data_IF_913248069425
#
_entry.id   IF_913248069425
#
_cell.length_a   1.000
_cell.length_b   1.000
_cell.length_c   1.000
_cell.angle_alpha   90.00
_cell.angle_beta   90.00
_cell.angle_gamma   90.00
#
_symmetry.space_group_name_H-M   'P 1'
#
loop_
_entity.id
_entity.type
_entity.pdbx_description
1 polymer ?
#
# COMPACT_ATOMS: atom_id res chain seq x y z
N UNK A 1 4.70 59.95 8.32
CA UNK A 1 5.93 59.32 9.20
C UNK A 1 6.25 57.97 8.43
N UNK A 2 6.61 58.65 7.22
CA UNK A 2 7.88 58.96 6.31
C UNK A 2 8.74 57.39 6.78
N UNK A 3 9.50 57.25 5.15
CA UNK A 3 10.04 55.99 4.88
C UNK A 3 9.12 54.69 4.36
N UNK A 4 8.55 54.50 3.52
CA UNK A 4 8.81 53.22 2.57
C UNK A 4 8.20 53.46 1.23
N UNK A 5 8.47 54.66 0.61
CA UNK A 5 7.77 54.53 -0.88
C UNK A 5 8.84 55.02 -1.80
N UNK A 6 9.29 54.70 -1.91
CA UNK A 6 10.71 54.25 -3.25
C UNK A 6 11.22 52.96 -3.65
N UNK A 7 10.50 52.25 -4.27
CA UNK A 7 11.20 51.30 -4.95
C UNK A 7 10.10 50.78 -6.23
N UNK A 8 10.60 51.76 -7.21
CA UNK A 8 9.98 51.21 -8.26
C UNK A 8 10.57 50.05 -9.35
N UNK A 9 9.91 49.40 -9.65
CA UNK A 9 10.58 48.19 -10.17
C UNK A 9 11.30 47.99 -11.44
N UNK A 10 12.63 48.02 -11.16
CA UNK A 10 13.25 47.92 -13.13
C UNK A 10 14.83 48.78 -12.53
N UNK A 11 15.67 48.11 -11.63
CA UNK A 11 17.32 47.56 -11.73
C UNK A 11 18.02 46.89 -11.81
N UNK A 12 19.04 46.31 -12.86
CA UNK A 12 19.83 45.26 -12.93
C UNK A 12 20.85 45.02 -12.54
N UNK A 13 20.66 44.69 -10.89
CA UNK A 13 21.95 44.65 -9.73
C UNK A 13 22.29 43.02 -9.33
N UNK A 14 21.03 42.11 -10.43
CA UNK A 14 21.92 40.75 -9.25
C UNK A 14 22.82 39.89 -10.72
N UNK A 15 24.04 40.48 -10.47
CA UNK A 15 25.31 40.02 -10.91
C UNK A 15 26.14 39.15 -9.65
N UNK A 16 25.83 38.05 -9.54
CA UNK A 16 26.62 36.98 -8.89
C UNK A 16 28.55 37.65 -8.53
N UNK A 17 28.52 37.87 -7.57
CA UNK A 17 29.74 38.27 -6.97
C UNK A 17 30.35 37.17 -7.01
N UNK A 18 31.91 37.39 -7.32
CA UNK A 18 33.39 36.08 -7.64
C UNK A 18 33.90 35.83 -5.84
N UNK A 19 32.92 36.25 -5.38
CA UNK A 19 32.98 35.70 -3.87
C UNK A 19 32.99 34.62 -3.60
N UNK A 20 31.89 33.88 -4.23
CA UNK A 20 30.97 32.82 -3.55
C UNK A 20 31.33 31.62 -4.59
N UNK A 21 31.90 32.08 -6.15
CA UNK A 21 32.82 30.44 -6.41
C UNK A 21 34.06 30.51 -6.04
N UNK A 22 34.84 31.01 -5.09
CA UNK A 22 36.16 31.09 -4.31
C UNK A 22 35.85 30.03 -3.04
N UNK A 23 34.32 30.21 -2.04
CA UNK A 23 34.26 29.59 -1.68
C UNK A 23 33.93 28.35 -1.82
N UNK A 24 33.33 28.20 -3.16
CA UNK A 24 32.74 26.85 -3.67
C UNK A 24 34.17 25.82 -4.36
N UNK A 25 35.29 26.52 -4.49
CA UNK A 25 36.50 26.14 -4.95
C UNK A 25 37.78 25.60 -3.96
N UNK A 26 37.80 26.45 -2.77
CA UNK A 26 37.81 25.74 -0.94
C UNK A 26 37.40 24.63 -0.24
N UNK A 27 35.98 24.72 -0.70
CA UNK A 27 35.04 23.49 0.00
C UNK A 27 35.16 22.22 -0.95
N UNK A 28 35.87 22.40 -2.08
CA UNK A 28 36.89 21.17 -2.89
C UNK A 28 37.98 20.80 -2.87
N UNK A 29 38.83 21.44 -2.24
CA UNK A 29 40.20 21.10 -1.74
C UNK A 29 39.71 20.48 -0.71
N UNK A 30 39.26 20.77 0.52
CA UNK A 30 39.44 20.09 1.67
C UNK A 30 38.90 19.00 2.06
N UNK A 31 37.91 18.11 0.70
CA UNK A 31 37.91 17.03 1.14
C UNK A 31 38.94 15.64 -0.05
N UNK A 32 39.70 16.29 -0.45
CA UNK A 32 41.08 15.50 -0.91
C UNK A 32 42.31 15.28 0.06
N UNK A 33 42.32 14.90 1.15
CA UNK A 33 43.52 14.19 2.08
C UNK A 33 43.14 13.30 3.31
N UNK A 34 42.93 12.13 2.90
CA UNK A 34 43.07 11.16 4.09
C UNK A 34 43.35 10.04 3.33
N UNK A 35 44.46 8.95 4.22
CA UNK A 35 45.24 7.92 3.64
C UNK A 35 44.16 6.65 3.45
N UNK A 36 44.07 6.20 1.64
CA UNK A 36 43.30 4.80 1.58
C UNK A 36 43.99 3.55 2.81
N UNK A 37 43.14 3.18 3.37
CA UNK A 37 43.16 1.58 3.53
C UNK A 37 42.49 0.88 2.78
N UNK A 38 43.23 0.23 2.22
CA UNK A 38 42.88 -1.01 0.77
C UNK A 38 42.21 -2.26 1.71
N UNK A 39 40.49 -2.12 2.39
CA UNK A 39 40.18 -3.43 2.30
C UNK A 39 39.35 -3.78 1.07
N UNK A 40 39.39 -4.64 0.52
CA UNK A 40 38.79 -5.42 -0.98
C UNK A 40 37.02 -5.29 -0.49
N UNK A 41 36.16 -4.07 -1.29
CA UNK A 41 35.30 -4.02 -0.94
C UNK A 41 34.26 -5.54 -1.52
N UNK A 42 33.59 -6.19 -1.16
CA UNK A 42 32.41 -7.29 -1.64
C UNK A 42 31.57 -6.68 -2.22
N UNK A 43 31.22 -7.27 -3.01
CA UNK A 43 29.99 -6.59 -3.60
C UNK A 43 28.67 -6.95 -2.95
N UNK A 44 27.67 -5.99 -2.27
CA UNK A 44 26.82 -5.84 -1.92
C UNK A 44 25.82 -6.19 -3.18
N UNK A 45 24.89 -7.53 -2.91
CA UNK A 45 23.93 -7.59 -3.74
C UNK A 45 22.72 -7.47 -2.61
N UNK A 46 22.04 -6.89 -3.32
CA UNK A 46 19.96 -6.09 -2.87
C UNK A 46 19.26 -7.53 -3.91
N UNK A 47 18.71 -8.84 -3.39
CA UNK A 47 18.27 -9.52 -4.15
C UNK A 47 16.96 -9.15 -4.01
N UNK A 48 16.10 -9.14 -5.17
CA UNK A 48 14.78 -8.94 -4.80
C UNK A 48 14.38 -10.26 -4.96
N UNK A 49 13.38 -10.38 -4.29
CA UNK A 49 12.63 -12.15 -4.31
C UNK A 49 12.11 -12.07 -5.02
N UNK A 50 12.57 -12.60 -6.40
CA UNK A 50 12.02 -13.35 -7.44
C UNK A 50 10.38 -14.31 -7.22
N UNK A 51 9.48 -14.13 -7.33
CA UNK A 51 8.51 -15.31 -7.35
C UNK A 51 9.05 -16.33 -7.89
N UNK A 52 9.25 -17.74 -6.99
CA UNK A 52 10.33 -19.04 -7.32
C UNK A 52 9.13 -19.68 -8.60
N UNK A 53 7.92 -19.26 -9.21
CA UNK A 53 7.37 -20.12 -9.71
C UNK A 53 7.46 -20.04 -11.47
N UNK A 54 8.95 -19.40 -11.75
CA UNK A 54 9.01 -19.21 -13.20
C UNK A 54 10.73 -19.90 -13.59
N UNK A 55 11.50 -20.42 -13.17
CA UNK A 55 12.11 -21.01 -13.45
C UNK A 55 12.00 -22.76 -14.35
N UNK A 56 12.33 -22.24 -15.62
CA UNK A 56 12.41 -23.08 -16.88
C UNK A 56 13.32 -23.86 -16.86
N UNK A 57 14.19 -24.85 -16.05
CA UNK A 57 15.35 -25.48 -15.85
C UNK A 57 15.87 -26.12 -17.21
N UNK A 58 16.91 -25.80 -18.03
CA UNK A 58 17.58 -26.32 -18.75
C UNK A 58 18.96 -26.87 -18.19
N UNK A 59 18.65 -28.29 -19.05
CA UNK A 59 19.65 -29.47 -18.09
C UNK A 59 21.18 -29.08 -18.25
N UNK A 60 21.65 -28.68 -16.78
CA UNK A 60 23.18 -28.67 -16.71
C UNK A 60 24.16 -29.76 -16.94
N UNK A 61 25.04 -29.95 -17.92
CA UNK A 61 25.72 -30.95 -18.01
C UNK A 61 27.16 -30.60 -16.92
N UNK A 62 27.34 -31.28 -15.97
CA UNK A 62 28.43 -31.48 -15.51
C UNK A 62 29.60 -30.43 -14.85
N UNK A 63 28.92 -30.35 -13.55
CA UNK A 63 30.32 -30.11 -12.83
C UNK A 63 29.51 -30.66 -11.56
N UNK A 64 30.73 -32.39 -10.96
CA UNK A 64 30.37 -32.97 -9.75
C UNK A 64 31.02 -31.50 -8.38
N UNK A 65 29.90 -31.49 -7.31
CA UNK A 65 30.90 -31.14 -5.92
C UNK A 65 30.47 -32.61 -5.08
N UNK A 66 31.65 -33.00 -4.22
CA UNK A 66 31.60 -33.67 -3.42
C UNK A 66 30.51 -33.74 -2.70
N UNK A 67 30.04 -35.18 -2.22
CA UNK A 67 28.60 -35.18 -1.51
C UNK A 67 29.58 -35.42 0.31
N UNK A 68 29.02 -35.17 1.13
CA UNK A 68 29.30 -35.56 2.84
C UNK A 68 28.81 -37.04 2.91
N UNK A 69 28.99 -37.92 3.77
CA UNK A 69 29.02 -39.09 3.33
C UNK A 69 27.37 -39.21 4.26
N UNK A 70 26.67 -39.83 3.22
CA UNK A 70 25.33 -40.23 2.88
C UNK A 70 24.70 -40.86 4.20
N UNK A 71 23.70 -40.57 5.05
CA UNK A 71 23.16 -41.17 6.28
C UNK A 71 21.87 -42.00 5.43
N UNK A 72 21.76 -42.96 5.78
CA UNK A 72 20.90 -43.91 5.33
C UNK A 72 19.31 -44.25 5.62
N UNK A 73 18.18 -43.87 5.01
CA UNK A 73 16.95 -43.57 6.01
C UNK A 73 16.29 -44.74 6.53
N UNK A 74 16.72 -44.79 8.24
CA UNK A 74 16.28 -45.93 8.65
C UNK A 74 14.77 -46.31 8.76
N UNK A 75 14.17 -47.33 9.12
CA UNK A 75 12.73 -48.07 8.56
C UNK A 75 12.29 -48.00 10.11
N UNK A 76 10.65 -47.27 10.01
CA UNK A 76 10.30 -47.19 11.36
C UNK A 76 9.96 -48.03 12.49
N UNK A 77 10.61 -49.16 12.39
CA UNK A 77 10.77 -50.20 13.60
C UNK A 77 12.13 -49.88 13.73
N UNK A 78 13.19 -49.78 13.41
CA UNK A 78 14.75 -48.95 13.92
C UNK A 78 14.79 -47.24 14.67
N UNK A 79 13.62 -46.95 13.97
CA UNK A 79 13.35 -45.46 14.57
C UNK A 79 12.77 -45.32 15.84
N UNK A 80 11.60 -46.55 16.39
CA UNK A 80 11.23 -46.92 17.08
C UNK A 80 12.27 -47.75 18.54
N UNK A 81 12.88 -48.07 17.95
CA UNK A 81 14.72 -48.86 18.96
C UNK A 81 14.67 -47.69 19.23
N UNK A 82 15.96 -46.80 18.70
CA UNK A 82 15.99 -45.43 18.88
C UNK A 82 15.52 -44.78 20.05
N UNK A 83 13.88 -44.30 19.76
CA UNK A 83 13.60 -43.66 20.76
C UNK A 83 13.66 -44.33 22.32
N UNK A 84 13.18 -45.69 22.07
CA UNK A 84 13.29 -46.55 23.31
C UNK A 84 14.54 -45.90 23.95
N UNK A 85 15.93 -46.53 23.61
CA UNK A 85 16.91 -46.58 23.84
C UNK A 85 17.26 -44.86 24.79
N UNK A 86 16.45 -43.77 23.73
CA UNK A 86 16.78 -42.48 24.50
C UNK A 86 16.01 -42.41 25.38
N UNK A 87 14.65 -43.70 26.05
CA UNK A 87 13.72 -43.01 27.12
C UNK A 87 14.69 -43.93 28.02
N UNK A 88 15.53 -44.66 27.49
CA UNK A 88 16.18 -45.38 28.74
C UNK A 88 17.27 -44.71 29.03
N UNK A 89 17.82 -44.02 28.32
CA UNK A 89 19.17 -42.97 28.76
C UNK A 89 19.17 -41.68 29.35
N UNK A 90 17.56 -41.00 29.35
CA UNK A 90 17.02 -39.81 29.45
C UNK A 90 16.85 -40.71 31.16
N UNK A 91 16.16 -41.61 31.66
CA UNK A 91 16.00 -42.37 33.00
C UNK A 91 17.27 -42.26 33.99
N UNK A 92 18.32 -42.38 33.37
CA UNK A 92 19.67 -42.98 33.98
C UNK A 92 20.50 -41.39 33.48
N UNK A 93 20.12 -40.40 33.18
CA UNK A 93 20.58 -39.12 33.47
C UNK A 93 22.03 -38.97 32.17
N UNK A 94 22.03 -39.68 31.48
CA UNK A 94 22.92 -39.65 30.28
C UNK A 94 22.61 -38.78 29.26
N UNK A 95 23.42 -38.16 28.12
CA UNK A 95 23.31 -37.13 27.35
C UNK A 95 22.20 -38.22 25.90
N UNK A 96 21.02 -38.08 25.48
CA UNK A 96 20.89 -38.70 24.41
C UNK A 96 21.11 -38.64 23.18
N UNK A 97 21.07 -39.38 22.19
CA UNK A 97 21.40 -39.54 20.92
C UNK A 97 20.81 -38.54 20.09
N UNK A 98 21.17 -38.26 18.80
CA UNK A 98 20.40 -37.12 18.16
C UNK A 98 19.06 -37.80 17.68
N UNK A 99 17.80 -36.86 17.46
CA UNK A 99 16.81 -37.23 16.69
C UNK A 99 17.06 -37.93 14.99
N UNK A 100 15.87 -39.01 15.57
CA UNK A 100 15.99 -39.02 13.84
C UNK A 100 15.04 -38.69 12.77
N UNK A 101 15.79 -38.25 11.69
CA UNK A 101 15.26 -37.55 10.79
C UNK A 101 14.19 -38.17 9.49
N UNK A 102 13.36 -37.70 10.13
CA UNK A 102 11.47 -38.53 9.27
C UNK A 102 11.74 -38.25 7.67
N UNK A 103 11.58 -38.40 6.91
CA UNK A 103 11.48 -37.88 5.46
C UNK A 103 10.33 -37.51 5.29
N UNK A 104 10.63 -36.36 4.98
CA UNK A 104 9.24 -35.61 3.97
C UNK A 104 8.31 -36.06 3.00
N UNK A 105 7.54 -36.22 2.68
CA UNK A 105 6.66 -37.17 1.86
C UNK A 105 6.56 -35.95 0.02
N UNK A 106 6.58 -36.52 -0.65
CA UNK A 106 6.26 -36.29 -1.91
C UNK A 106 5.72 -35.29 -2.26
N UNK A 107 6.21 -33.82 -2.48
CA UNK A 107 5.01 -32.45 -2.88
C UNK A 107 4.29 -32.99 -4.44
N UNK A 108 2.93 -32.76 -4.23
CA UNK A 108 2.22 -33.21 -5.38
C UNK A 108 2.09 -31.77 -6.04
N UNK A 109 2.59 -31.67 -7.02
CA UNK A 109 2.32 -30.11 -7.76
C UNK A 109 0.72 -30.70 -8.44
N UNK A 110 0.09 -29.89 -8.09
CA UNK A 110 -1.44 -30.29 -9.22
C UNK A 110 -1.49 -28.81 -10.17
N UNK A 111 -1.58 -29.09 -11.39
CA UNK A 111 -1.43 -28.32 -12.58
C UNK A 111 -2.80 -28.07 -12.58
N UNK A 112 -3.19 -27.02 -13.17
CA UNK A 112 -4.49 -26.39 -14.11
C UNK A 112 -4.76 -26.06 -15.39
N UNK A 113 -5.88 -26.56 -16.13
CA UNK A 113 -5.61 -26.69 -17.35
C UNK A 113 -7.00 -25.75 -17.88
N UNK A 114 -6.65 -24.39 -18.49
CA UNK A 114 -7.85 -23.81 -19.11
C UNK A 114 -8.76 -24.07 -19.84
N UNK A 115 -9.45 -24.38 -19.82
CA UNK A 115 -10.74 -25.11 -20.85
C UNK A 115 -11.27 -24.44 -22.12
N UNK A 116 -11.48 -23.06 -22.02
CA UNK A 116 -12.13 -22.15 -22.31
C UNK A 116 -12.49 -20.68 -21.89
N UNK A 117 -12.78 -19.61 -22.41
CA UNK A 117 -13.32 -18.48 -22.12
C UNK A 117 -14.71 -17.87 -22.98
N UNK A 118 -15.69 -17.79 -22.43
CA UNK A 118 -17.01 -17.55 -22.90
C UNK A 118 -17.51 -16.11 -22.34
N UNK A 119 -18.07 -15.79 -23.49
CA UNK A 119 -18.46 -14.10 -23.17
C UNK A 119 -20.35 -14.27 -22.54
N UNK A 120 -21.11 -15.40 -22.33
CA UNK A 120 -21.99 -15.74 -21.56
C UNK A 120 -21.71 -17.11 -20.61
N UNK A 121 -22.37 -16.78 -19.36
CA UNK A 121 -22.36 -17.99 -18.86
C UNK A 121 -22.55 -18.89 -18.87
N UNK A 122 -24.24 -19.07 -19.67
CA UNK A 122 -24.86 -20.06 -19.87
C UNK A 122 -24.22 -20.83 -20.57
N UNK A 123 -23.05 -20.55 -21.98
CA UNK A 123 -21.85 -21.46 -22.82
C UNK A 123 -21.40 -21.95 -21.96
N UNK A 124 -20.50 -20.99 -20.82
CA UNK A 124 -19.59 -22.04 -19.94
C UNK A 124 -20.15 -23.01 -19.15
N UNK A 125 -21.57 -22.83 -18.59
CA UNK A 125 -22.31 -23.70 -17.65
C UNK A 125 -22.61 -25.34 -18.90
N UNK A 126 -22.44 -24.87 -19.88
CA UNK A 126 -22.86 -25.87 -20.74
C UNK A 126 -21.69 -26.74 -20.82
N UNK A 127 -20.38 -26.33 -21.58
CA UNK A 127 -19.04 -27.21 -21.16
C UNK A 127 -18.79 -27.35 -20.24
N UNK A 128 -18.76 -26.50 -19.02
CA UNK A 128 -19.14 -27.66 -17.46
C UNK A 128 -19.56 -28.44 -17.12
N UNK A 129 -20.88 -28.64 -17.56
CA UNK A 129 -21.44 -29.81 -17.40
C UNK A 129 -20.65 -30.92 -18.61
N UNK A 130 -20.71 -30.87 -19.34
CA UNK A 130 -20.07 -32.22 -20.48
C UNK A 130 -18.84 -32.25 -19.79
N UNK A 131 -17.81 -31.59 -19.48
CA UNK A 131 -16.74 -32.11 -18.86
C UNK A 131 -16.59 -32.77 -17.63
N UNK A 132 -17.93 -32.48 -16.78
CA UNK A 132 -18.09 -33.29 -15.60
C UNK A 132 -18.56 -34.55 -15.60
N UNK A 133 -19.40 -34.36 -17.22
CA UNK A 133 -20.19 -35.48 -17.02
C UNK A 133 -18.96 -36.99 -18.24
N UNK A 134 -18.07 -36.03 -18.17
CA UNK A 134 -16.27 -36.99 -18.79
C UNK A 134 -15.34 -37.37 -17.81
N UNK A 135 -16.35 -37.08 -16.57
CA UNK A 135 -15.52 -37.27 -15.16
C UNK A 135 -14.53 -36.27 -14.47
N UNK A 136 -14.66 -35.44 -15.25
CA UNK A 136 -13.42 -34.10 -14.77
C UNK A 136 -14.05 -33.32 -14.10
N UNK A 137 -13.06 -32.34 -12.57
CA UNK A 137 -13.39 -31.12 -12.10
C UNK A 137 -13.13 -30.64 -12.73
N UNK A 138 -14.01 -29.50 -12.57
CA UNK A 138 -14.28 -27.78 -13.72
C UNK A 138 -14.44 -27.37 -12.01
N UNK A 139 -13.58 -25.90 -12.53
CA UNK A 139 -14.49 -24.54 -11.68
C UNK A 139 -14.28 -23.22 -12.94
N UNK A 140 -15.63 -22.55 -12.91
CA UNK A 140 -15.60 -21.65 -14.04
C UNK A 140 -15.64 -20.18 -12.90
N UNK A 141 -14.75 -19.40 -13.47
CA UNK A 141 -14.20 -18.01 -13.15
C UNK A 141 -14.94 -17.08 -13.81
N UNK A 142 -15.55 -15.97 -13.66
CA UNK A 142 -16.14 -14.86 -14.45
C UNK A 142 -15.19 -13.74 -14.14
N UNK A 143 -14.67 -13.08 -15.34
CA UNK A 143 -14.16 -11.89 -15.03
C UNK A 143 -14.63 -10.80 -15.85
N UNK A 144 -14.89 -9.56 -14.52
CA UNK A 144 -15.70 -8.40 -14.85
C UNK A 144 -14.84 -7.82 -15.30
N UNK A 145 -14.46 -7.41 -16.61
CA UNK A 145 -13.89 -6.10 -16.86
C UNK A 145 -15.01 -5.07 -16.67
N UNK A 146 -15.07 -3.56 -16.24
CA UNK A 146 -15.77 -2.86 -16.15
C UNK A 146 -15.67 -1.93 -17.35
N UNK A 147 -16.78 -1.59 -18.36
CA UNK A 147 -16.83 -0.84 -19.06
C UNK A 147 -18.57 -0.51 -19.35
N UNK A 148 -19.06 0.07 -18.46
CA UNK A 148 -19.96 1.03 -18.55
C UNK A 148 -21.43 0.57 -18.09
N UNK A 149 -22.67 0.97 -17.46
CA UNK A 149 -23.71 0.24 -17.18
C UNK A 149 -25.02 0.47 -17.98
N UNK A 150 -25.73 -0.61 -18.05
CA UNK A 150 -26.90 -0.26 -18.96
C UNK A 150 -27.63 -1.76 -17.69
N UNK A 151 -29.09 -0.72 -17.36
CA UNK A 151 -30.05 -1.72 -15.94
C UNK A 151 -30.85 -2.50 -16.66
N UNK A 152 -31.14 -3.65 -16.28
CA UNK A 152 -32.25 -4.28 -15.81
C UNK A 152 -32.50 -5.43 -14.60
N UNK A 153 -33.63 -5.33 -13.96
CA UNK A 153 -33.41 -5.97 -12.30
C UNK A 153 -33.62 -7.01 -12.72
N UNK A 154 -34.60 -8.38 -11.68
CA UNK A 154 -33.87 -8.64 -10.44
C UNK A 154 -34.26 -10.11 -10.37
N UNK A 155 -33.43 -10.90 -9.52
CA UNK A 155 -33.76 -12.15 -9.57
C UNK A 155 -33.27 -12.75 -7.86
N UNK A 156 -33.81 -12.65 -6.69
CA UNK A 156 -33.83 -13.23 -5.43
C UNK A 156 -33.61 -14.64 -5.75
N UNK A 157 -32.13 -15.16 -5.03
CA UNK A 157 -31.79 -16.53 -4.33
C UNK A 157 -30.99 -16.03 -3.44
N UNK A 158 -31.41 -16.33 -1.87
CA UNK A 158 -30.27 -16.37 -0.81
C UNK A 158 -29.82 -17.69 -0.72
N UNK A 159 -28.47 -18.26 -1.02
CA UNK A 159 -27.82 -19.04 -0.23
C UNK A 159 -27.14 -18.75 1.10
N UNK A 160 -26.75 -19.72 1.72
CA UNK A 160 -26.36 -19.43 2.89
C UNK A 160 -24.86 -19.13 2.65
N UNK A 161 -24.65 -17.55 3.08
CA UNK A 161 -23.12 -17.29 3.32
C UNK A 161 -22.45 -18.22 4.19
N UNK A 162 -21.70 -18.93 4.50
CA UNK A 162 -20.37 -19.55 4.98
C UNK A 162 -19.72 -18.64 5.38
N UNK A 163 -19.62 -17.92 6.45
CA UNK A 163 -18.11 -17.35 7.12
C UNK A 163 -16.77 -17.47 6.35
N UNK A 164 -16.84 -16.55 5.48
CA UNK A 164 -15.45 -16.64 5.12
C UNK A 164 -14.46 -15.17 5.55
N UNK A 165 -13.76 -15.29 6.42
CA UNK A 165 -12.51 -13.82 7.11
C UNK A 165 -12.75 -13.03 6.17
N UNK A 166 -13.56 -12.45 6.25
CA UNK A 166 -13.53 -10.58 5.55
C UNK A 166 -11.95 -10.26 5.55
N UNK A 167 -10.65 -10.58 4.85
CA UNK A 167 -9.82 -9.98 5.28
C UNK A 167 -9.91 -8.11 5.35
N UNK A 168 -9.20 -7.78 5.54
CA UNK A 168 -9.51 -5.84 5.47
C UNK A 168 -9.08 -5.49 3.62
N UNK A 169 -8.21 -6.28 3.02
CA UNK A 169 -7.99 -5.91 1.61
C UNK A 169 -9.28 -6.14 1.05
N UNK A 170 -10.07 -7.59 0.89
CA UNK A 170 -11.75 -7.22 0.02
C UNK A 170 -12.49 -6.47 0.81
N UNK A 171 -12.17 -5.48 1.59
CA UNK A 171 -13.28 -4.19 2.04
C UNK A 171 -13.15 -3.15 1.03
N UNK A 172 -12.05 -3.01 0.10
CA UNK A 172 -11.72 -1.96 -1.08
C UNK A 172 -12.51 -2.41 -2.24
N UNK A 173 -12.82 -3.66 -2.70
CA UNK A 173 -13.34 -4.09 -3.73
C UNK A 173 -14.68 -4.31 -3.48
N UNK A 174 -15.22 -4.22 -2.54
CA UNK A 174 -16.60 -4.54 -2.34
C UNK A 174 -17.74 -3.28 -2.13
N UNK A 175 -17.50 -2.22 -2.16
CA UNK A 175 -18.11 -1.39 -1.72
C UNK A 175 -18.68 0.22 -3.02
N UNK A 176 -19.56 -0.62 -3.82
CA UNK A 176 -20.61 0.37 -4.91
C UNK A 176 -20.34 1.24 -3.49
N UNK A 177 -21.02 2.84 -3.80
CA UNK A 177 -21.50 3.84 -3.02
C UNK A 177 -22.83 3.58 -2.93
N UNK A 178 -23.07 2.97 -3.02
CA UNK A 178 -24.49 2.48 -2.66
C UNK A 178 -24.63 1.48 -0.88
N UNK A 179 -23.82 0.81 -0.91
CA UNK A 179 -23.15 -0.05 0.40
C UNK A 179 -22.87 0.71 1.37
N UNK A 180 -21.59 2.36 0.70
CA UNK A 180 -21.66 2.85 2.13
C UNK A 180 -22.94 3.85 2.66
N UNK A 181 -23.50 4.51 1.93
CA UNK A 181 -24.69 5.23 2.42
C UNK A 181 -25.70 4.29 3.11
N UNK A 182 -25.52 2.87 2.56
CA UNK A 182 -26.64 1.74 3.69
C UNK A 182 -25.66 1.29 4.90
N UNK A 183 -24.16 1.15 5.05
CA UNK A 183 -22.99 1.40 5.71
C UNK A 183 -23.42 2.33 6.57
N UNK A 184 -23.62 4.07 6.04
CA UNK A 184 -23.89 5.21 7.30
C UNK A 184 -25.37 5.16 8.21
N UNK A 185 -26.00 4.44 6.99
CA UNK A 185 -27.43 4.64 7.62
C UNK A 185 -27.56 3.63 8.72
N UNK A 186 -27.08 2.39 8.58
CA UNK A 186 -26.99 1.09 9.47
C UNK A 186 -26.49 1.83 10.67
N UNK A 187 -24.92 2.36 10.46
CA UNK A 187 -24.60 3.50 12.19
C UNK A 187 -25.07 4.32 12.59
N UNK A 188 -26.27 5.00 12.01
CA UNK A 188 -26.97 6.05 11.88
C UNK A 188 -27.98 5.42 13.13
N UNK A 189 -28.82 4.42 12.47
CA UNK A 189 -29.66 3.67 13.26
C UNK A 189 -29.43 2.89 14.58
N UNK A 190 -27.96 2.40 14.24
CA UNK A 190 -27.03 2.07 15.92
C UNK A 190 -27.32 2.67 16.68
N UNK A 191 -26.88 4.13 16.66
CA UNK A 191 -26.52 4.84 17.00
C UNK A 191 -27.82 4.88 17.91
N UNK A 192 -28.92 5.70 17.45
CA UNK A 192 -30.31 5.27 17.97
C UNK A 192 -30.71 4.18 18.23
N UNK A 193 -31.20 2.93 18.60
CA UNK A 193 -30.96 1.60 19.15
C UNK A 193 -30.60 1.95 20.45
N UNK A 194 -29.11 2.28 20.67
CA UNK A 194 -28.01 2.23 21.24
C UNK A 194 -27.80 3.58 22.15
N UNK A 195 -28.90 4.54 22.95
CA UNK A 195 -28.56 5.61 23.63
C UNK A 195 -27.55 5.90 24.81
N UNK A 196 -27.43 5.04 25.59
CA UNK A 196 -26.96 4.95 26.60
C UNK A 196 -25.55 4.49 26.03
N UNK A 197 -25.33 3.77 25.09
CA UNK A 197 -23.84 3.55 24.30
C UNK A 197 -23.38 4.90 23.97
N UNK A 198 -24.13 5.66 23.22
CA UNK A 198 -23.53 6.71 22.30
C UNK A 198 -23.88 7.59 23.30
N UNK A 199 -24.48 7.89 24.05
CA UNK A 199 -24.62 8.73 25.34
C UNK A 199 -22.84 8.63 26.12
N UNK A 200 -22.92 7.48 26.12
CA UNK A 200 -21.86 7.46 27.45
C UNK A 200 -20.04 7.81 26.39
N UNK A 201 -20.15 7.43 25.39
CA UNK A 201 -19.28 8.02 23.98
C UNK A 201 -18.74 9.56 23.70
N UNK A 202 -20.20 9.81 23.79
CA UNK A 202 -20.15 11.65 23.58
C UNK A 202 -20.17 12.16 24.95
N UNK A 203 -20.34 11.72 25.82
CA UNK A 203 -19.52 12.30 27.24
C UNK A 203 -17.90 12.28 27.49
N UNK A 204 -17.41 11.18 27.44
CA UNK A 204 -16.17 10.94 26.78
C UNK A 204 -15.42 11.49 26.07
N UNK A 205 -15.98 11.82 25.15
CA UNK A 205 -15.79 12.93 23.72
C UNK A 205 -15.51 14.26 24.32
N UNK A 206 -16.24 14.21 25.10
CA UNK A 206 -16.63 16.25 25.77
C UNK A 206 -15.78 15.98 26.62
N UNK A 207 -15.36 15.28 27.63
CA UNK A 207 -14.36 15.08 28.45
C UNK A 207 -12.97 15.51 27.69
N UNK A 208 -12.81 14.56 26.86
CA UNK A 208 -11.34 14.26 25.75
C UNK A 208 -10.93 15.66 25.03
N UNK A 209 -12.27 16.30 25.06
CA UNK A 209 -11.82 18.00 24.29
C UNK A 209 -12.15 18.57 24.76
N UNK A 210 -12.61 19.27 26.03
CA UNK A 210 -12.33 19.69 27.82
C UNK A 210 -11.06 20.12 27.75
N UNK A 211 -10.59 18.38 28.13
CA UNK A 211 -8.90 18.83 28.26
C UNK A 211 -7.91 19.12 27.05
N UNK A 212 -8.34 19.01 25.79
CA UNK A 212 -7.72 19.09 24.48
C UNK A 212 -7.66 20.53 24.54
N UNK A 213 -9.23 21.78 25.07
CA UNK A 213 -8.84 22.92 25.18
C UNK A 213 -8.19 23.47 26.11
N UNK A 214 -8.10 22.85 27.55
CA UNK A 214 -7.38 23.41 28.18
C UNK A 214 -5.94 23.21 27.85
N UNK A 215 -5.53 22.72 27.22
CA UNK A 215 -4.22 22.58 26.32
C UNK A 215 -3.27 20.77 26.76
N UNK A 216 -4.18 20.04 27.21
CA UNK A 216 -3.45 18.85 27.43
C UNK A 216 -3.33 18.17 25.95
N UNK A 217 -2.59 17.58 26.17
CA UNK A 217 -2.18 16.43 24.90
C UNK A 217 -2.24 15.13 25.09
N UNK A 218 -3.24 14.48 25.44
CA UNK A 218 -3.50 13.01 25.63
C UNK A 218 -3.45 12.43 24.45
N UNK A 219 -3.25 12.59 23.32
CA UNK A 219 -2.67 11.77 22.57
C UNK A 219 -1.77 12.00 21.70
N UNK A 220 -0.87 10.14 21.77
CA UNK A 220 0.19 10.56 20.87
C UNK A 220 -0.02 10.74 18.97
N UNK A 221 0.76 11.83 18.56
CA UNK A 221 0.76 11.96 17.04
C UNK A 221 1.82 10.78 16.60
N UNK A 222 1.13 9.95 15.66
CA UNK A 222 2.03 9.19 14.77
C UNK A 222 3.23 10.35 13.93
N UNK A 223 4.55 10.14 14.29
CA UNK A 223 5.49 9.87 13.66
C UNK A 223 5.68 10.22 11.90
N UNK A 224 5.64 9.00 11.41
CA UNK A 224 5.30 8.69 9.99
C UNK A 224 3.99 8.98 9.49
N UNK A 225 3.10 9.82 9.79
CA UNK A 225 2.41 10.63 9.35
C UNK A 225 2.23 12.30 8.43
N UNK A 226 2.87 11.93 7.33
CA UNK A 226 3.49 12.86 6.26
C UNK A 226 2.29 14.28 6.42
N UNK A 227 0.94 13.86 6.89
CA UNK A 227 -0.03 14.99 6.35
C UNK A 227 0.62 16.18 7.97
N UNK A 228 1.01 15.75 9.09
CA UNK A 228 0.62 16.06 10.18
C UNK A 228 2.68 16.54 10.44
N UNK A 229 3.59 16.43 9.35
CA UNK A 229 4.84 16.59 9.87
C UNK A 229 5.44 18.19 10.08
N UNK A 230 4.58 18.98 9.73
CA UNK A 230 4.55 20.39 9.68
C UNK A 230 4.95 20.53 11.26
N UNK A 231 5.94 21.39 11.53
CA UNK A 231 6.27 21.68 13.35
C UNK A 231 5.48 22.80 13.74
N UNK A 232 4.28 23.25 12.77
CA UNK A 232 3.55 24.12 13.45
C UNK A 232 2.10 23.41 14.23
N UNK A 233 1.98 22.23 13.78
CA UNK A 233 1.56 21.18 14.42
C UNK A 233 1.25 21.00 15.58
N UNK A 234 2.61 21.00 16.01
CA UNK A 234 3.24 20.88 17.08
C UNK A 234 3.35 22.33 18.12
N UNK A 235 3.68 23.04 17.39
CA UNK A 235 4.32 24.15 18.24
C UNK A 235 3.46 25.31 18.45
N UNK A 236 2.97 25.71 17.39
CA UNK A 236 1.41 26.26 17.53
C UNK A 236 0.11 25.73 18.50
N UNK A 237 -0.10 26.46 19.94
CA UNK A 237 -1.35 26.22 20.46
C UNK A 237 -2.82 25.64 19.97
N UNK A 238 -3.15 26.47 18.59
CA UNK A 238 -4.31 26.49 17.76
C UNK A 238 -4.66 25.07 17.60
N UNK A 239 -3.27 25.29 16.23
CA UNK A 239 -3.04 23.90 15.80
C UNK A 239 -2.90 22.14 16.43
N UNK A 240 -2.02 22.70 17.57
CA UNK A 240 -1.90 21.74 18.29
C UNK A 240 -3.06 20.80 18.93
N UNK A 241 -3.65 22.01 19.18
CA UNK A 241 -5.38 21.47 19.82
C UNK A 241 -6.20 21.03 18.94
N UNK A 242 -6.36 22.00 17.59
CA UNK A 242 -6.84 21.28 16.59
C UNK A 242 -6.61 19.63 16.24
N UNK A 243 -5.28 19.16 16.02
CA UNK A 243 -5.02 18.08 15.26
C UNK A 243 -4.77 17.05 17.31
N UNK A 244 -5.26 17.53 17.70
CA UNK A 244 -5.01 16.82 19.58
C UNK A 244 -7.23 16.33 19.21
N UNK A 245 -7.98 17.22 18.90
CA UNK A 245 -8.90 17.60 18.66
C UNK A 245 -9.75 16.22 18.14
N UNK A 246 -8.85 16.19 16.74
CA UNK A 246 -9.30 15.28 15.29
C UNK A 246 -8.87 14.01 15.84
N UNK A 247 -7.50 13.48 16.37
CA UNK A 247 -7.43 12.47 17.07
C UNK A 247 -8.42 11.90 17.94
N UNK A 248 -8.88 13.06 19.08
CA UNK A 248 -10.05 11.95 20.05
C UNK A 248 -11.13 11.63 19.46
N UNK A 249 -11.82 12.81 18.43
CA UNK A 249 -12.55 12.48 17.56
C UNK A 249 -12.91 10.99 16.72
N UNK A 250 -11.18 10.40 16.12
CA UNK A 250 -10.89 9.24 15.68
C UNK A 250 -10.87 8.01 16.77
N UNK A 251 -10.25 8.26 17.24
CA UNK A 251 -10.02 7.28 18.58
C UNK A 251 -11.49 7.04 18.96
N UNK A 252 -12.14 8.02 19.39
CA UNK A 252 -13.64 7.91 20.10
C UNK A 252 -14.56 7.13 19.14
N UNK A 253 -14.88 7.17 17.73
CA UNK A 253 -15.60 6.78 17.40
C UNK A 253 -15.22 5.22 16.72
N UNK A 254 -13.99 4.92 16.68
CA UNK A 254 -13.45 3.56 16.64
C UNK A 254 -13.74 2.60 17.91
N UNK A 255 -13.84 3.72 19.32
CA UNK A 255 -14.18 2.77 20.41
C UNK A 255 -15.65 2.49 20.19
N UNK A 256 -16.08 3.35 19.92
CA UNK A 256 -17.94 3.82 19.65
C UNK A 256 -17.90 2.32 18.85
N UNK A 257 -17.76 2.21 17.39
CA UNK A 257 -17.99 1.23 16.71
C UNK A 257 -17.36 -0.67 17.52
N UNK A 258 -16.10 -0.27 18.19
CA UNK A 258 -15.53 -1.49 18.32
C UNK A 258 -16.65 -2.38 19.73
N UNK A 259 -17.14 -1.32 20.23
CA UNK A 259 -17.95 -1.37 21.67
C UNK A 259 -19.23 -1.46 21.22
N UNK A 260 -19.67 -1.39 19.66
CA UNK A 260 -21.14 -1.62 19.10
C UNK A 260 -21.81 -2.64 19.36
N UNK A 261 -22.99 -3.34 19.20
CA UNK A 261 -22.94 -5.06 19.37
C UNK A 261 -23.47 -5.29 17.60
N UNK A 262 -23.05 -4.69 17.02
CA UNK A 262 -22.55 -5.13 15.07
C UNK A 262 -21.84 -6.85 15.03
N UNK A 263 -22.36 -7.27 14.30
CA UNK A 263 -21.57 -8.48 13.51
C UNK A 263 -20.19 -8.13 13.03
N UNK A 264 -19.37 -9.20 13.38
CA UNK A 264 -18.17 -8.75 12.67
C UNK A 264 -17.51 -8.11 11.38
N UNK A 265 -18.69 -8.44 10.37
CA UNK A 265 -18.90 -7.64 8.76
C UNK A 265 -18.96 -6.75 8.63
N UNK A 266 -20.31 -5.96 9.37
CA UNK A 266 -20.56 -4.43 10.45
C UNK A 266 -19.68 -3.91 10.74
N UNK A 267 -18.94 -4.32 11.43
CA UNK A 267 -18.10 -3.36 12.80
C UNK A 267 -16.91 -3.61 11.26
N UNK A 268 -16.60 -4.04 10.45
CA UNK A 268 -15.35 -3.91 9.69
C UNK A 268 -15.90 -2.89 8.63
N UNK A 269 -16.97 -2.97 7.80
CA UNK A 269 -17.41 -1.96 7.49
C UNK A 269 -17.60 -0.62 7.98
N UNK A 270 -18.01 -0.18 8.77
CA UNK A 270 -18.33 0.77 9.41
C UNK A 270 -16.73 1.00 9.75
N UNK A 271 -15.82 0.56 10.28
CA UNK A 271 -14.37 0.89 10.55
C UNK A 271 -14.20 1.81 9.38
N UNK A 272 -13.86 1.06 8.59
CA UNK A 272 -13.29 1.48 6.69
C UNK A 272 -14.37 2.89 6.63
N UNK A 273 -15.68 2.86 6.57
CA UNK A 273 -16.11 4.12 6.76
C UNK A 273 -15.91 4.99 7.66
N UNK A 274 -15.75 5.21 8.62
CA UNK A 274 -15.37 5.97 10.25
C UNK A 274 -13.93 6.08 9.47
N UNK A 275 -13.19 5.41 9.07
CA UNK A 275 -11.72 5.97 8.53
C UNK A 275 -11.63 6.71 8.01
N UNK A 276 -12.43 6.69 6.16
CA UNK A 276 -12.39 7.54 4.82
C UNK A 276 -13.45 9.09 5.87
N UNK A 277 -13.95 8.53 6.36
CA UNK A 277 -14.61 9.76 6.82
C UNK A 277 -13.90 10.91 7.75
N UNK A 278 -13.23 10.22 8.85
CA UNK A 278 -12.11 10.21 9.43
C UNK A 278 -10.67 11.52 8.83
N UNK A 279 -10.53 10.50 7.45
CA UNK A 279 -9.55 11.33 7.17
C UNK A 279 -10.28 12.21 6.08
N UNK A 280 -11.03 11.91 5.68
CA UNK A 280 -11.65 13.75 5.24
C UNK A 280 -11.84 14.52 5.48
N UNK A 281 -12.18 14.50 7.04
CA UNK A 281 -12.25 15.78 7.89
C UNK A 281 -11.20 15.91 8.18
N UNK A 282 -9.95 15.42 8.15
CA UNK A 282 -8.62 15.86 9.02
C UNK A 282 -8.09 17.39 8.28
N UNK A 283 -7.94 17.87 9.48
CA UNK A 283 -7.61 19.60 9.25
C UNK A 283 -6.88 19.26 8.57
N UNK A 284 -5.53 18.66 8.29
CA UNK A 284 -4.50 19.19 6.63
C UNK A 284 -5.60 19.49 6.01
N UNK A 285 -6.76 18.90 5.33
CA UNK A 285 -7.36 19.23 3.97
C UNK A 285 -8.16 20.19 3.98
N UNK A 286 -8.23 21.00 4.95
CA UNK A 286 -8.25 22.61 4.41
C UNK A 286 -7.70 23.21 4.36
N UNK A 287 -7.82 24.43 3.77
CA UNK A 287 -6.91 26.01 3.66
C UNK A 287 -6.77 26.19 4.84
N UNK A 288 -6.80 26.13 5.98
CA UNK A 288 -6.53 26.19 6.78
C UNK A 288 -4.94 25.57 7.47
N UNK A 289 -4.55 24.68 6.66
CA UNK A 289 -3.34 23.82 6.95
C UNK A 289 -2.01 24.79 6.33
N UNK A 290 -0.98 24.68 7.80
CA UNK A 290 0.15 25.83 8.28
C UNK A 290 1.11 25.61 7.03
N UNK A 291 0.88 24.32 5.81
CA UNK A 291 1.47 24.88 4.76
C UNK A 291 0.97 25.45 3.97
N UNK A 292 -0.48 25.83 3.63
CA UNK A 292 -1.11 26.34 2.55
C UNK A 292 -0.52 27.87 2.94
N UNK A 293 -1.05 27.93 3.85
CA UNK A 293 -0.63 29.34 5.09
C UNK A 293 0.56 29.57 4.47
N UNK A 294 1.20 29.11 5.07
CA UNK A 294 2.66 29.35 4.87
C UNK A 294 3.08 29.63 2.97
N UNK A 295 2.67 29.07 2.53
CA UNK A 295 2.72 28.82 1.23
C UNK A 295 2.25 30.40 0.05
N UNK A 296 0.92 30.40 1.43
CA UNK A 296 0.14 31.69 0.57
C UNK A 296 0.96 33.25 0.50
N UNK A 297 1.53 33.26 2.38
CA UNK A 297 2.18 34.30 2.41
C UNK A 297 3.56 34.22 1.27
N UNK A 298 4.65 33.11 1.38
CA UNK A 298 6.00 33.49 0.68
C UNK A 298 5.49 33.62 -1.02
N UNK A 299 4.06 32.83 -1.36
CA UNK A 299 4.08 33.41 -2.94
C UNK A 299 2.86 34.60 -3.09
N UNK A 300 3.02 35.07 -2.47
CA UNK A 300 2.14 36.23 -2.14
C UNK A 300 0.64 36.43 -3.03
N UNK A 301 0.13 35.37 -2.66
CA UNK A 301 -1.35 34.80 -3.57
C UNK A 301 -0.96 33.95 -4.55
N UNK A 302 0.17 34.08 -5.50
CA UNK A 302 0.08 33.62 -6.71
C UNK A 302 0.16 31.83 -6.58
N UNK A 303 0.59 30.98 -5.87
CA UNK A 303 -0.16 30.00 -5.60
C UNK A 303 -1.77 29.72 -6.00
N UNK A 304 -2.45 30.39 -5.17
CA UNK A 304 -3.50 30.02 -5.30
C UNK A 304 -3.96 30.40 -6.58
N UNK A 305 -3.40 31.46 -7.08
CA UNK A 305 -4.19 31.87 -8.60
C UNK A 305 -3.87 30.67 -9.29
N UNK A 306 -2.63 30.61 -9.12
CA UNK A 306 -2.37 28.91 -10.34
C UNK A 306 -3.14 28.06 -9.55
N UNK A 307 -3.10 27.73 -8.83
CA UNK A 307 -4.47 26.79 -8.49
C UNK A 307 -5.97 26.69 -9.27
N UNK A 308 -6.00 27.85 -9.03
CA UNK A 308 -7.11 27.70 -9.59
C UNK A 308 -7.67 27.95 -10.99
N UNK A 309 -6.41 28.54 -11.21
CA UNK A 309 -6.32 28.17 -12.98
C UNK A 309 -6.00 26.51 -13.18
N UNK A 310 -5.22 25.97 -12.51
CA UNK A 310 -4.98 24.62 -13.07
C UNK A 310 -6.18 24.01 -12.52
N UNK A 311 -7.31 24.22 -11.60
CA UNK A 311 -8.69 23.47 -11.26
C UNK A 311 -9.47 23.92 -12.44
N UNK A 312 -9.55 25.28 -13.09
CA UNK A 312 -10.65 25.71 -14.45
C UNK A 312 -9.98 24.75 -15.63
N UNK A 313 -8.80 24.83 -16.11
CA UNK A 313 -7.82 23.74 -17.06
C UNK A 313 -8.21 22.29 -17.10
N UNK A 314 -8.11 21.63 -15.44
CA UNK A 314 -8.52 20.35 -15.52
C UNK A 314 -10.02 20.13 -15.74
N UNK A 315 -11.00 21.17 -15.56
CA UNK A 315 -12.25 20.97 -15.82
C UNK A 315 -12.87 21.25 -16.73
N UNK A 316 -11.99 21.66 -17.55
CA UNK A 316 -12.61 21.88 -19.28
C UNK A 316 -11.98 20.80 -20.01
N UNK A 317 -10.99 20.55 -19.42
CA UNK A 317 -9.70 19.94 -20.31
C UNK A 317 -9.13 18.59 -19.96
N UNK A 318 -10.16 17.97 -18.39
CA UNK A 318 -9.51 17.21 -18.06
C UNK A 318 -10.48 16.25 -17.09
N UNK A 319 -11.75 16.36 -17.92
CA UNK A 319 -13.07 16.01 -16.86
C UNK A 319 -13.56 16.15 -15.48
N UNK A 320 -12.94 17.46 -15.19
CA UNK A 320 -12.46 17.98 -13.24
C UNK A 320 -11.76 16.87 -12.73
N UNK A 321 -10.85 15.86 -13.29
CA UNK A 321 -10.06 15.36 -12.73
C UNK A 321 -8.47 16.28 -12.18
N UNK A 322 -7.86 16.37 -11.54
CA UNK A 322 -6.53 16.62 -11.10
C UNK A 322 -5.89 16.45 -12.15
N UNK A 323 -4.63 17.44 -13.13
CA UNK A 323 -3.87 16.88 -13.75
C UNK A 323 -2.43 16.38 -12.77
N UNK A 324 -2.22 15.86 -13.00
CA UNK A 324 -0.63 15.50 -12.08
C UNK A 324 0.73 15.83 -12.85
N UNK A 325 0.60 15.62 -14.42
CA UNK A 325 1.96 16.02 -15.24
C UNK A 325 1.25 16.34 -16.19
N UNK A 326 2.20 17.96 -17.06
CA UNK A 326 1.26 18.53 -18.27
C UNK A 326 1.83 17.25 -19.61
N UNK A 327 0.87 17.01 -19.67
CA UNK A 327 0.32 15.91 -21.34
C UNK A 327 1.31 16.47 -22.53
N UNK A 328 1.19 17.98 -22.74
CA UNK A 328 1.77 18.55 -23.75
C UNK A 328 3.53 18.35 -23.48
N UNK A 329 4.30 18.39 -22.23
CA UNK A 329 5.63 18.19 -22.04
C UNK A 329 6.02 16.63 -22.53
N UNK A 330 5.22 15.90 -22.90
CA UNK A 330 5.95 14.82 -23.42
C UNK A 330 5.64 14.54 -24.53
N UNK A 331 7.02 13.83 -25.42
CA UNK A 331 6.81 13.77 -26.90
C UNK A 331 7.25 12.40 -27.09
N UNK A 332 7.03 11.17 -27.17
CA UNK A 332 7.21 9.24 -27.54
C UNK A 332 8.86 9.67 -28.44
N UNK A 333 9.57 9.12 -28.31
CA UNK A 333 11.16 9.23 -28.80
C UNK A 333 11.85 10.22 -28.48
N UNK A 334 11.60 11.12 -27.87
CA UNK A 334 12.50 12.41 -27.44
C UNK A 334 12.47 12.70 -25.99
N UNK A 335 11.77 12.67 -25.31
CA UNK A 335 11.71 12.76 -23.92
C UNK A 335 10.90 11.70 -23.08
N UNK A 336 10.13 10.90 -23.26
CA UNK A 336 9.67 9.64 -23.60
C UNK A 336 9.78 8.71 -24.22
N UNK A 337 9.84 7.24 -23.52
CA UNK A 337 10.85 6.36 -24.08
C UNK A 337 11.66 6.04 -24.96
N UNK A 338 13.25 7.44 -24.24
CA UNK A 338 14.04 7.55 -25.38
C UNK A 338 14.88 6.36 -25.46
N UNK A 339 14.99 5.14 -24.88
CA UNK A 339 15.69 3.99 -24.92
C UNK A 339 15.63 3.85 -26.21
N UNK A 340 16.72 3.29 -26.91
CA UNK A 340 16.82 2.90 -28.20
C UNK A 340 16.24 1.58 -28.13
N UNK A 341 15.26 0.87 -28.78
CA UNK A 341 15.40 -0.92 -28.15
C UNK A 341 14.69 -0.81 -30.22
N UNK A 342 14.72 -2.25 -30.00
CA UNK A 342 14.05 -2.94 -31.31
C UNK A 342 13.30 -4.04 -31.30
N UNK A 343 12.19 -4.08 -31.86
CA UNK A 343 11.66 -5.49 -31.84
C UNK A 343 12.35 -6.57 -32.63
N UNK A 344 12.08 -7.47 -31.60
CA UNK A 344 13.25 -9.20 -31.80
C UNK A 344 12.11 -9.85 -32.01
N UNK A 345 10.83 -10.04 -32.15
CA UNK A 345 9.61 -10.96 -32.56
C UNK A 345 8.66 -10.40 -32.39
N UNK A 346 7.85 -10.64 -33.64
CA UNK A 346 6.43 -10.04 -33.77
C UNK A 346 5.33 -11.18 -34.04
N UNK A 347 4.09 -11.29 -33.68
CA UNK A 347 3.18 -12.18 -33.98
C UNK A 347 1.75 -11.72 -34.17
N UNK A 348 1.11 -12.25 -34.33
CA UNK A 348 -0.12 -12.13 -33.85
C UNK A 348 -1.08 -11.13 -32.76
N UNK A 349 -0.57 -11.99 -31.67
CA UNK A 349 -0.63 -11.34 -30.31
C UNK A 349 0.11 -10.58 -29.77
N UNK A 350 1.38 -10.46 -30.08
CA UNK A 350 2.70 -9.99 -29.30
C UNK A 350 3.30 -9.49 -30.29
N UNK A 351 4.28 -8.57 -29.63
CA UNK A 351 5.24 -7.78 -29.72
C UNK A 351 6.77 -7.71 -28.70
N UNK A 352 7.83 -8.74 -28.99
CA UNK A 352 8.69 -8.59 -28.13
C UNK A 352 9.94 -7.14 -28.87
N UNK A 353 9.91 -6.49 -27.62
CA UNK A 353 10.82 -5.35 -27.86
C UNK A 353 12.08 -5.59 -27.08
N UNK A 354 13.43 -5.53 -27.55
CA UNK A 354 14.37 -5.37 -27.10
C UNK A 354 15.08 -4.00 -26.52
N UNK A 355 15.25 -3.72 -25.22
CA UNK A 355 15.81 -2.25 -25.31
C UNK A 355 17.68 -2.41 -24.98
N UNK A 356 18.22 -1.50 -25.67
CA UNK A 356 19.88 -1.35 -24.95
C UNK A 356 19.53 -0.88 -24.04
N UNK A 357 21.01 -0.98 -23.12
CA UNK A 357 20.80 -1.19 -21.62
C UNK A 357 21.59 0.65 -21.68
N UNK A 358 21.52 1.21 -20.98
CA UNK A 358 21.99 3.19 -20.65
C UNK A 358 22.61 2.98 -19.65
N UNK A 359 23.38 1.75 -19.12
CA UNK A 359 24.43 2.07 -18.26
C UNK A 359 25.56 1.32 -18.49
N UNK A 360 26.60 1.37 -17.75
CA UNK A 360 27.72 0.02 -18.56
C UNK A 360 27.93 -0.57 -16.97
N UNK A 361 28.75 -1.76 -17.31
CA UNK A 361 28.40 -2.42 -16.24
C UNK A 361 29.16 -2.69 -14.78
#
# INVERSE_FOLDING_TARGET
MVFLFSLEPGRDEIKRTKVEQARAAQASKAAAAKPATNEPTKPKYDFYTLLPESEVILPQQGIEPVAPPAQKPVTPEEAAKIDAARAEAALNGQVPPPPPVVAKGPISSQFFLQAGSFRRKDDADGLRAQIILLGQSVQSHGLTTECCPMRDQPTKRALPVRSSVMNAQNAVVGLRGRDLLSTLRGLALQGIKQPIHSARHVAALGGQLGRVLMGDKPFKVNPQDPRFADPTWRDNPIYSRSLQAYLACQKQLNSWIDESSLDADDRARARFVATLLGDALAPSNTLLNPQVIKELFNSGGSSLLKGVSHLFDDLVNNDGMPSQVSKHAFEVGRNLATTSGAVVFRSELLELIQYKPMSEK
#
